data_IF_936478763913
#
_entry.id   IF_936478763913
#
_cell.length_a   1.000
_cell.length_b   1.000
_cell.length_c   1.000
_cell.angle_alpha   90.00
_cell.angle_beta   90.00
_cell.angle_gamma   90.00
#
_symmetry.space_group_name_H-M   'P 1'
#
loop_
_entity.id
_entity.type
_entity.pdbx_description
1 polymer ?
#
# COMPACT_ATOMS: atom_id res chain seq x y z
N UNK A 1 21.06 0.54 26.38
CA UNK A 1 19.68 1.22 26.67
C UNK A 1 18.27 0.72 26.82
N UNK A 2 17.73 0.54 27.61
CA UNK A 2 16.53 -0.48 27.98
C UNK A 2 15.07 0.30 27.97
N UNK A 3 15.13 1.34 26.93
CA UNK A 3 14.55 2.62 26.89
C UNK A 3 13.60 2.55 25.47
N UNK A 4 13.25 2.13 24.80
CA UNK A 4 11.94 1.84 23.72
C UNK A 4 11.66 0.52 24.34
N UNK A 5 10.35 0.93 24.83
CA UNK A 5 9.41 -0.30 25.55
C UNK A 5 8.45 0.08 24.66
N UNK A 6 8.19 0.56 23.48
CA UNK A 6 7.12 0.75 22.30
C UNK A 6 7.69 0.31 20.94
N UNK A 7 6.66 -0.82 20.78
CA UNK A 7 6.83 -1.60 19.49
C UNK A 7 6.91 -0.15 18.06
N UNK A 8 8.16 -0.43 17.42
CA UNK A 8 8.42 0.61 16.23
C UNK A 8 7.61 0.13 15.36
N UNK A 9 6.00 0.16 15.70
CA UNK A 9 5.33 0.02 14.42
C UNK A 9 4.98 0.88 13.15
N UNK A 10 6.25 2.40 12.91
CA UNK A 10 6.46 3.22 12.27
C UNK A 10 4.62 3.32 11.76
N UNK A 11 4.89 2.81 10.34
CA UNK A 11 3.71 3.24 9.06
C UNK A 11 2.60 1.77 9.08
N UNK A 12 3.24 0.71 9.79
CA UNK A 12 2.53 -0.70 10.29
C UNK A 12 0.91 -0.07 10.15
N UNK A 13 -0.31 -1.15 9.41
CA UNK A 13 -1.19 -0.89 9.39
C UNK A 13 -1.59 -0.46 8.14
N UNK A 14 -0.91 0.39 7.32
CA UNK A 14 -1.21 1.29 6.02
C UNK A 14 -1.93 0.14 5.30
N UNK A 15 -2.42 0.72 4.57
CA UNK A 15 -3.71 -0.46 3.64
C UNK A 15 -4.41 1.21 2.34
N UNK A 16 -4.05 2.05 2.74
CA UNK A 16 -4.78 3.00 1.67
C UNK A 16 -3.79 4.37 1.31
N UNK A 17 -4.07 5.29 0.03
CA UNK A 17 -3.92 6.61 -0.11
C UNK A 17 -4.98 7.11 -0.83
N UNK A 18 -5.46 8.27 -0.61
CA UNK A 18 -6.30 8.92 -0.75
C UNK A 18 -6.01 10.46 -1.39
N UNK A 19 -6.22 10.65 -2.39
CA UNK A 19 -5.99 11.80 -3.03
C UNK A 19 -6.88 12.39 -3.62
N UNK A 20 -7.37 13.51 -2.97
CA UNK A 20 -7.91 14.81 -3.35
C UNK A 20 -8.74 15.77 -2.20
N UNK A 21 -9.88 16.68 -2.04
CA UNK A 21 -10.16 16.96 -1.39
C UNK A 21 -10.54 17.11 -0.17
N UNK A 22 -10.10 17.21 1.38
CA UNK A 22 -10.24 17.24 2.70
C UNK A 22 -11.55 16.52 2.82
N UNK A 23 -12.47 17.14 1.90
CA UNK A 23 -14.17 17.00 2.64
C UNK A 23 -14.02 15.49 2.35
N UNK A 24 -13.57 14.75 1.08
CA UNK A 24 -13.52 13.42 1.20
C UNK A 24 -13.83 12.22 2.58
N UNK A 25 -12.59 12.53 3.12
CA UNK A 25 -12.26 11.89 4.59
C UNK A 25 -12.31 12.85 5.79
N UNK A 26 -12.52 13.75 5.66
CA UNK A 26 -13.23 14.63 6.91
C UNK A 26 -13.88 14.10 7.96
N UNK A 27 -14.75 13.65 8.09
CA UNK A 27 -16.19 13.13 8.88
C UNK A 27 -16.14 11.43 8.53
N UNK A 28 -15.08 10.87 8.29
CA UNK A 28 -14.40 9.42 8.50
C UNK A 28 -12.99 9.21 9.18
N UNK A 29 -13.44 8.09 10.59
CA UNK A 29 -12.45 7.42 10.84
C UNK A 29 -11.47 6.55 9.77
N UNK A 30 -10.36 6.76 9.59
CA UNK A 30 -9.40 5.46 8.90
C UNK A 30 -8.81 4.57 9.62
N UNK A 31 -8.83 5.00 10.73
CA UNK A 31 -7.93 4.14 11.72
C UNK A 31 -6.48 4.50 11.49
N UNK A 32 -6.12 5.33 11.13
CA UNK A 32 -4.42 5.69 10.49
C UNK A 32 -4.13 5.01 9.33
N UNK A 33 -4.94 4.31 9.17
CA UNK A 33 -4.15 3.51 8.20
C UNK A 33 -4.32 3.84 6.54
N UNK A 34 -4.18 5.47 5.89
CA UNK A 34 -4.50 5.72 4.65
C UNK A 34 -3.48 7.22 4.89
N UNK A 35 -2.53 7.02 4.24
CA UNK A 35 -2.06 7.92 3.79
C UNK A 35 -3.43 8.80 3.35
N UNK A 36 -2.80 10.47 3.27
CA UNK A 36 -3.82 11.60 2.72
C UNK A 36 -2.95 12.65 2.16
N UNK A 37 -3.25 12.81 0.64
CA UNK A 37 -2.71 14.23 -0.15
C UNK A 37 -3.99 14.66 -0.69
N UNK A 38 -4.12 16.17 -0.01
CA UNK A 38 -5.12 16.95 -0.62
C UNK A 38 -4.98 17.28 -2.00
N UNK A 39 -5.75 17.31 -2.63
CA UNK A 39 -5.60 17.52 -3.75
C UNK A 39 -7.15 18.51 -4.82
N UNK A 40 -6.91 18.74 -5.31
CA UNK A 40 -8.59 19.55 -5.98
C UNK A 40 -7.73 19.89 -7.41
N UNK A 41 -8.43 19.14 -8.63
CA UNK A 41 -8.41 18.52 -10.16
C UNK A 41 -9.23 20.17 -10.25
N UNK A 42 -9.57 20.52 -10.15
CA UNK A 42 -10.43 21.76 -10.76
C UNK A 42 -9.01 23.36 -10.69
N UNK A 43 -8.32 22.97 -9.82
CA UNK A 43 -6.99 24.12 -9.77
C UNK A 43 -5.56 23.98 -10.37
N UNK A 44 -5.87 22.51 -11.52
CA UNK A 44 -4.70 22.07 -12.04
C UNK A 44 -5.17 21.57 -13.13
N UNK A 45 -5.24 22.51 -14.13
CA UNK A 45 -6.24 22.30 -15.84
C UNK A 45 -5.56 20.92 -16.20
N UNK A 46 -4.21 21.47 -16.37
CA UNK A 46 -3.22 20.89 -17.27
C UNK A 46 -2.77 19.27 -16.57
N UNK A 47 -2.96 19.03 -15.09
CA UNK A 47 -2.88 17.91 -14.70
C UNK A 47 -1.12 17.94 -14.58
N UNK A 48 -0.13 18.52 -14.11
CA UNK A 48 1.10 18.22 -13.52
C UNK A 48 1.13 17.98 -12.35
N UNK A 49 0.05 18.50 -11.13
CA UNK A 49 0.11 18.32 -10.00
C UNK A 49 -0.45 16.46 -10.12
N UNK A 50 -1.32 16.47 -10.45
CA UNK A 50 -1.64 14.89 -10.34
C UNK A 50 -0.58 13.85 -10.81
N UNK A 51 0.14 14.20 -11.71
CA UNK A 51 0.96 13.54 -12.36
C UNK A 51 2.05 13.50 -11.54
N UNK A 52 2.61 14.62 -10.68
CA UNK A 52 3.86 14.80 -9.85
C UNK A 52 3.25 13.92 -8.48
N UNK A 53 2.15 13.64 -8.07
CA UNK A 53 1.19 12.66 -6.78
C UNK A 53 1.60 11.36 -7.32
N UNK A 54 0.89 10.71 -8.03
CA UNK A 54 1.07 9.87 -9.04
C UNK A 54 2.49 9.31 -9.03
N UNK A 55 3.34 9.89 -10.13
CA UNK A 55 4.55 9.46 -9.93
C UNK A 55 5.55 9.50 -8.39
N UNK A 56 5.71 10.22 -7.92
CA UNK A 56 5.95 10.30 -6.53
C UNK A 56 5.44 9.58 -5.30
N UNK A 57 4.29 10.35 -4.49
CA UNK A 57 3.88 10.36 -3.15
C UNK A 57 3.13 8.71 -3.00
N UNK A 58 2.31 8.57 -4.80
CA UNK A 58 1.72 6.71 -4.53
C UNK A 58 2.69 5.83 -5.08
N UNK A 59 3.98 6.04 -5.71
CA UNK A 59 5.10 4.89 -5.85
C UNK A 59 5.55 4.75 -4.76
N UNK A 60 5.90 5.77 -3.30
CA UNK A 60 6.53 6.15 -2.61
C UNK A 60 5.67 5.61 -1.62
N UNK A 61 4.21 5.49 -1.12
CA UNK A 61 3.17 4.69 -0.69
C UNK A 61 3.47 2.97 -1.04
N UNK A 62 3.23 2.77 -2.03
CA UNK A 62 3.01 1.63 -2.97
C UNK A 62 4.44 0.75 -2.01
N UNK A 63 5.55 1.54 -2.28
CA UNK A 63 7.17 0.80 -1.68
C UNK A 63 7.15 0.52 -0.23
N UNK A 64 6.75 1.75 0.40
CA UNK A 64 6.20 1.62 2.12
C UNK A 64 5.09 -0.30 2.35
N UNK A 65 4.52 0.36 1.18
CA UNK A 65 2.86 -0.79 1.46
C UNK A 65 3.60 -2.00 1.34
N UNK A 66 4.38 -2.17 0.29
CA UNK A 66 5.14 -3.82 -0.09
C UNK A 66 6.31 -4.02 0.71
N UNK A 67 7.09 -3.15 0.96
CA UNK A 67 7.86 -3.14 2.40
C UNK A 67 7.25 -4.28 3.60
N UNK A 68 6.25 -3.48 4.71
CA UNK A 68 5.41 -4.29 5.41
C UNK A 68 4.63 -5.16 5.28
N UNK A 69 4.42 -5.65 3.62
CA UNK A 69 3.60 -6.84 3.29
C UNK A 69 4.11 -8.48 3.04
N UNK A 70 5.65 -7.88 2.16
CA UNK A 70 6.44 -9.20 2.00
C UNK A 70 6.86 -9.53 3.20
N UNK A 71 7.74 -8.48 4.06
CA UNK A 71 8.22 -8.57 5.59
C UNK A 71 6.85 -9.36 6.60
N UNK A 72 6.10 -9.20 6.39
CA UNK A 72 4.87 -9.87 7.19
C UNK A 72 4.74 -10.84 6.68
N UNK A 73 4.51 -11.44 5.21
CA UNK A 73 4.35 -12.33 4.70
C UNK A 73 5.34 -13.53 4.95
N UNK A 74 6.50 -13.83 5.07
CA UNK A 74 7.91 -14.48 5.14
C UNK A 74 8.76 -13.66 5.88
N UNK A 75 9.33 -13.60 6.82
CA UNK A 75 9.84 -12.64 7.73
C UNK A 75 11.56 -13.22 7.41
N UNK A 76 11.35 -14.23 7.15
CA UNK A 76 12.79 -15.33 7.40
C UNK A 76 13.38 -14.98 5.66
N UNK A 77 12.32 -14.66 4.86
CA UNK A 77 13.11 -14.65 3.19
C UNK A 77 13.18 -12.72 3.23
N UNK A 78 12.10 -12.25 3.57
CA UNK A 78 11.69 -10.85 3.33
C UNK A 78 11.89 -9.94 4.22
N UNK A 79 12.11 -10.11 5.86
CA UNK A 79 12.07 -9.89 6.74
C UNK A 79 13.82 -10.07 7.32
N UNK A 80 13.71 -9.16 8.12
CA UNK A 80 15.05 -9.19 8.64
C UNK A 80 14.96 -9.88 10.39
N UNK A 81 13.82 -10.69 10.44
CA UNK A 81 13.77 -11.80 11.55
C UNK A 81 13.70 -10.98 13.01
N UNK A 82 14.09 -11.14 13.93
CA UNK A 82 14.04 -10.78 15.88
C UNK A 82 14.79 -9.80 15.97
N UNK A 83 14.18 -8.70 16.23
CA UNK A 83 15.51 -7.15 16.36
C UNK A 83 16.05 -7.21 17.51
N UNK A 84 15.99 -8.23 18.26
CA UNK A 84 16.61 -8.48 19.56
C UNK A 84 18.08 -9.10 19.19
N UNK A 85 18.44 -10.04 18.43
CA UNK A 85 19.58 -10.45 17.70
C UNK A 85 20.25 -9.75 16.59
N UNK A 86 19.31 -8.74 16.14
CA UNK A 86 19.73 -7.96 14.96
C UNK A 86 21.55 -7.50 14.99
N UNK A 87 22.57 -7.65 14.28
CA UNK A 87 23.31 -6.77 14.31
C UNK A 87 23.89 -6.02 12.81
N UNK A 88 24.10 -4.67 12.69
CA UNK A 88 23.87 -4.08 11.67
C UNK A 88 25.55 -3.52 11.21
N UNK A 89 25.33 -4.22 10.10
CA UNK A 89 26.32 -4.27 8.87
C UNK A 89 26.44 -3.15 7.65
N UNK A 90 27.11 -2.63 8.04
CA UNK A 90 27.67 -1.33 6.56
C UNK A 90 26.49 -0.43 6.17
N UNK A 91 25.16 -0.30 7.25
CA UNK A 91 24.05 0.30 6.70
C UNK A 91 23.47 0.08 5.42
N UNK A 92 23.92 -1.19 4.90
CA UNK A 92 23.28 -2.12 3.85
C UNK A 92 22.14 -3.31 4.63
N UNK A 93 22.53 -3.74 5.90
CA UNK A 93 21.37 -4.21 6.71
C UNK A 93 21.99 -5.20 7.53
N UNK A 94 21.35 -5.90 8.29
CA UNK A 94 21.48 -6.63 9.24
C UNK A 94 21.93 -8.46 9.37
N UNK A 95 22.85 -8.51 10.13
CA UNK A 95 22.69 -10.10 10.53
C UNK A 95 22.08 -10.62 11.79
N UNK A 96 21.39 -12.01 11.70
CA UNK A 96 20.94 -12.51 13.11
C UNK A 96 21.76 -13.45 13.48
N UNK A 97 22.02 -12.95 15.04
CA UNK A 97 22.92 -13.20 16.35
C UNK A 97 24.41 -13.63 15.65
N UNK A 98 25.42 -14.35 15.49
CA UNK A 98 26.62 -14.11 15.39
C UNK A 98 27.25 -14.09 13.95
N UNK A 99 26.49 -14.66 13.00
CA UNK A 99 26.61 -14.51 11.99
C UNK A 99 25.43 -14.99 11.08
N UNK A 100 25.69 -15.25 9.71
CA UNK A 100 24.93 -16.07 8.75
C UNK A 100 24.45 -15.17 7.25
N UNK A 101 23.30 -15.02 6.53
CA UNK A 101 23.40 -14.57 5.15
C UNK A 101 22.58 -13.01 5.71
N UNK A 102 23.04 -12.03 4.82
CA UNK A 102 22.46 -10.66 5.46
C UNK A 102 21.00 -10.59 5.36
N UNK A 103 20.36 -9.91 6.36
CA UNK A 103 18.93 -9.83 6.11
C UNK A 103 18.10 -8.04 5.45
N UNK A 104 17.42 -8.03 5.07
CA UNK A 104 17.08 -6.80 4.53
C UNK A 104 15.63 -6.98 5.17
N UNK A 105 14.72 -5.48 4.94
CA UNK A 105 13.29 -5.23 5.53
C UNK A 105 13.24 -5.46 7.03
N UNK A 106 12.25 -5.69 7.17
CA UNK A 106 11.50 -4.97 8.53
C UNK A 106 11.57 -6.30 9.91
N UNK A 107 11.84 -6.14 11.15
CA UNK A 107 12.02 -7.40 12.25
C UNK A 107 10.27 -7.51 12.34
N UNK A 108 10.13 -8.65 12.89
CA UNK A 108 9.26 -8.94 13.23
C UNK A 108 8.64 -8.25 14.36
N UNK A 109 9.45 -7.11 15.37
CA UNK A 109 9.07 -6.31 16.46
C UNK A 109 8.03 -5.00 15.67
N UNK A 110 7.98 -4.82 14.36
CA UNK A 110 7.84 -3.94 13.44
C UNK A 110 6.12 -4.23 12.58
N UNK A 111 6.30 -5.69 13.22
CA UNK A 111 4.99 -6.19 12.08
C UNK A 111 3.91 -6.97 12.89
N UNK A 112 4.46 -7.48 14.20
CA UNK A 112 3.46 -8.37 15.03
C UNK A 112 3.16 -7.62 16.03
N UNK A 113 2.11 -7.80 16.51
CA UNK A 113 1.41 -7.82 17.67
C UNK A 113 1.61 -8.76 18.87
N UNK A 114 1.36 -10.49 18.62
CA UNK A 114 2.07 -11.30 19.60
C UNK A 114 2.53 -11.92 18.35
N UNK A 115 3.19 -13.42 18.91
CA UNK A 115 4.06 -14.13 17.91
C UNK A 115 3.09 -14.93 16.50
N UNK A 116 1.87 -15.06 16.46
CA UNK A 116 1.19 -15.40 15.63
C UNK A 116 -0.01 -14.08 15.50
N UNK A 117 0.14 -13.06 15.92
CA UNK A 117 -0.74 -12.28 15.45
C UNK A 117 -0.35 -11.09 14.81
N UNK A 118 -0.49 -10.99 13.44
CA UNK A 118 0.63 -9.62 12.96
C UNK A 118 -0.65 -8.48 12.61
N UNK A 119 0.67 -7.47 13.46
CA UNK A 119 -0.62 -5.84 13.79
C UNK A 119 -0.44 -5.23 12.55
N UNK A 120 0.61 -5.58 11.28
CA UNK A 120 0.05 -5.10 9.75
C UNK A 120 -0.46 -6.40 8.97
N UNK A 121 -1.45 -5.95 8.22
CA UNK A 121 -2.19 -6.94 7.86
C UNK A 121 -1.23 -7.23 6.37
N UNK A 122 -1.09 -8.08 5.67
CA UNK A 122 -0.23 -8.28 4.08
C UNK A 122 -1.49 -8.00 3.14
N UNK A 123 -1.72 -6.85 2.78
CA UNK A 123 -2.65 -6.67 1.85
C UNK A 123 -1.98 -5.42 1.16
N UNK A 124 -2.40 -5.28 -0.09
CA UNK A 124 -1.84 -4.45 -1.17
C UNK A 124 -2.25 -2.88 -1.33
N UNK A 125 -1.34 -1.91 -1.14
CA UNK A 125 -2.14 -0.65 -1.30
C UNK A 125 -3.15 -0.26 -1.72
N UNK A 126 -4.37 0.26 -1.68
CA UNK A 126 -5.40 0.94 -2.54
C UNK A 126 -5.36 2.54 -2.51
N UNK A 127 -5.24 2.83 -3.34
CA UNK A 127 -4.99 4.33 -4.12
C UNK A 127 -6.86 4.72 -4.20
N UNK A 128 -7.10 5.64 -3.96
CA UNK A 128 -8.23 6.24 -4.04
C UNK A 128 -8.14 7.83 -4.65
N UNK A 129 -8.22 8.20 -5.81
CA UNK A 129 -7.99 9.04 -6.81
C UNK A 129 -9.41 10.24 -7.19
N UNK A 130 -9.14 11.50 -6.40
CA UNK A 130 -10.86 12.15 -6.92
C UNK A 130 -10.45 13.43 -7.81
N UNK A 131 -10.52 12.69 -9.25
CA UNK A 131 -9.76 13.35 -10.51
C UNK A 131 -10.97 13.06 -11.72
N UNK A 132 -11.15 13.74 -12.81
CA UNK A 132 -11.68 13.09 -13.99
C UNK A 132 -10.80 12.09 -14.47
N UNK A 133 -11.34 10.75 -14.99
CA UNK A 133 -11.05 8.80 -14.93
C UNK A 133 -10.43 9.32 -16.31
N UNK A 134 -10.34 10.52 -17.00
CA UNK A 134 -9.34 10.92 -18.36
C UNK A 134 -8.17 11.21 -17.57
N UNK A 135 -8.41 12.24 -17.23
CA UNK A 135 -6.78 13.11 -16.04
C UNK A 135 -5.76 11.92 -16.14
N UNK A 136 -6.42 10.95 -15.26
CA UNK A 136 -5.82 10.22 -14.59
C UNK A 136 -5.05 8.71 -15.89
N UNK A 137 -6.40 8.87 -16.77
CA UNK A 137 -5.66 7.81 -18.06
C UNK A 137 -4.42 8.46 -18.48
N UNK A 138 -4.27 9.75 -18.72
CA UNK A 138 -3.56 10.30 -19.94
C UNK A 138 -2.21 10.26 -18.94
N UNK A 139 -2.66 10.56 -17.46
CA UNK A 139 -1.13 10.32 -16.72
C UNK A 139 -0.37 8.96 -16.92
N UNK A 140 -1.42 7.85 -16.54
CA UNK A 140 -0.96 6.63 -16.44
C UNK A 140 -0.60 6.47 -17.93
N UNK A 141 -0.97 6.68 -19.50
CA UNK A 141 -0.13 6.48 -20.36
C UNK A 141 0.87 6.95 -20.54
N UNK A 142 1.47 8.06 -19.99
CA UNK A 142 2.72 8.78 -20.36
C UNK A 142 3.63 8.39 -19.12
N UNK A 143 3.68 7.05 -18.24
CA UNK A 143 3.92 6.34 -17.27
C UNK A 143 4.09 4.93 -17.40
N UNK A 144 4.30 4.69 -18.07
CA UNK A 144 4.68 2.81 -18.11
C UNK A 144 5.26 2.20 -16.90
N UNK A 145 5.82 2.75 -15.57
CA UNK A 145 6.02 2.10 -14.25
C UNK A 145 4.54 2.33 -13.26
N UNK A 146 3.92 2.78 -13.71
CA UNK A 146 2.60 2.86 -12.97
C UNK A 146 1.81 1.91 -13.64
N UNK A 147 1.52 2.12 -15.27
CA UNK A 147 0.75 0.62 -15.26
C UNK A 147 1.36 -0.58 -15.46
N UNK A 148 2.47 -0.61 -15.28
CA UNK A 148 3.62 -2.19 -14.83
C UNK A 148 2.76 -2.13 -13.18
N UNK A 149 2.75 -1.07 -12.41
CA UNK A 149 2.40 -1.83 -10.93
C UNK A 149 0.88 -1.98 -11.09
N UNK A 150 0.04 -1.46 -11.54
CA UNK A 150 -1.37 -1.47 -11.77
C UNK A 150 -1.81 -2.62 -12.49
N UNK A 151 -1.02 -3.02 -13.89
CA UNK A 151 -1.86 -4.79 -14.34
C UNK A 151 -0.87 -5.51 -13.81
N UNK A 152 0.15 -5.09 -13.24
CA UNK A 152 0.66 -6.61 -12.38
C UNK A 152 -0.01 -7.04 -11.21
N UNK A 153 -0.78 -6.20 -10.90
CA UNK A 153 -2.02 -5.98 -9.24
C UNK A 153 -1.04 -5.86 -8.22
N UNK A 154 -0.07 -5.28 -8.19
CA UNK A 154 0.61 -4.69 -7.19
C UNK A 154 0.24 -3.68 -6.70
N UNK A 155 -0.50 -3.05 -6.82
CA UNK A 155 -1.43 -1.91 -6.30
C UNK A 155 -3.10 -1.88 -7.04
N UNK A 156 -3.96 -1.11 -6.15
CA UNK A 156 -5.26 -0.81 -6.71
C UNK A 156 -5.44 0.23 -7.12
N UNK A 157 -6.41 0.68 -7.93
CA UNK A 157 -6.55 2.00 -8.25
C UNK A 157 -8.29 2.11 -8.01
N UNK A 158 -8.81 3.09 -7.73
CA UNK A 158 -9.90 4.04 -7.86
C UNK A 158 -9.86 5.18 -8.07
N UNK A 159 -11.02 5.49 -9.13
CA UNK A 159 -10.92 7.00 -9.45
C UNK A 159 -12.47 7.30 -9.73
N UNK A 160 -12.70 8.32 -8.53
CA UNK A 160 -13.80 8.74 -8.01
C UNK A 160 -14.14 9.91 -8.76
N UNK A 161 -14.95 10.58 -10.23
CA UNK A 161 -15.05 11.33 -10.99
C UNK A 161 -16.11 12.36 -11.15
N UNK A 162 -15.49 13.69 -10.92
CA UNK A 162 -16.01 14.52 -9.91
C UNK A 162 -17.21 15.56 -11.31
N UNK A 163 -16.56 14.78 -12.71
CA UNK A 163 -17.42 15.50 -14.05
C UNK A 163 -18.53 14.29 -14.15
N UNK A 164 -18.43 12.90 -13.68
CA UNK A 164 -19.49 11.81 -13.79
C UNK A 164 -20.27 11.71 -12.75
N UNK A 165 -20.67 12.54 -11.70
CA UNK A 165 -21.77 12.42 -10.72
C UNK A 165 -21.06 11.81 -9.42
N UNK A 166 -19.75 11.98 -8.93
CA UNK A 166 -18.51 11.29 -8.51
C UNK A 166 -18.66 9.85 -8.34
N UNK A 167 -18.92 9.35 -9.50
CA UNK A 167 -19.01 7.93 -9.91
C UNK A 167 -17.87 7.16 -9.83
N UNK A 168 -17.90 6.00 -8.98
CA UNK A 168 -16.33 5.06 -8.91
C UNK A 168 -16.17 4.51 -9.73
N UNK A 169 -14.66 4.67 -10.54
CA UNK A 169 -14.31 4.05 -11.27
C UNK A 169 -12.93 3.01 -11.11
N UNK A 170 -13.38 1.63 -11.14
CA UNK A 170 -12.24 0.51 -11.03
C UNK A 170 -11.17 0.33 -12.16
N UNK A 171 -9.55 0.69 -11.78
CA UNK A 171 -8.51 0.48 -12.64
C UNK A 171 -9.20 -1.36 -12.76
N UNK A 172 -8.71 -2.20 -13.75
CA UNK A 172 -8.49 -3.28 -14.63
C UNK A 172 -6.93 -3.53 -15.31
N UNK A 173 -6.87 -3.48 -15.98
CA UNK A 173 -5.88 -3.42 -17.09
C UNK A 173 -5.83 -2.99 -18.02
N UNK A 174 -4.50 -2.66 -18.42
CA UNK A 174 -3.95 -1.88 -19.76
C UNK A 174 -4.90 -0.60 -20.15
N UNK A 175 -5.10 0.12 -19.18
CA UNK A 175 -5.67 1.28 -19.49
C UNK A 175 -7.44 1.32 -19.10
N UNK A 176 -7.82 0.16 -18.84
CA UNK A 176 -9.63 0.20 -18.89
C UNK A 176 -9.50 0.35 -17.42
N UNK A 177 -10.96 0.49 -17.47
CA UNK A 177 -12.23 1.50 -16.12
C UNK A 177 -13.07 0.36 -16.19
N UNK A 178 -13.87 -0.32 -14.87
CA UNK A 178 -14.63 -0.95 -14.95
C UNK A 178 -15.60 -0.03 -13.67
N UNK A 179 -17.29 0.24 -13.85
CA UNK A 179 -17.64 1.53 -12.71
C UNK A 179 -18.20 0.07 -11.76
N UNK A 180 -17.67 0.69 -10.24
CA UNK A 180 -17.80 0.22 -8.84
C UNK A 180 -19.03 -0.36 -9.14
N UNK A 181 -20.48 -0.09 -9.63
CA UNK A 181 -21.69 -0.44 -9.25
C UNK A 181 -21.74 -1.62 -10.39
N UNK A 182 -20.99 -1.95 -11.04
CA UNK A 182 -20.91 -3.12 -11.99
C UNK A 182 -20.18 -4.48 -11.30
N UNK A 183 -19.06 -4.32 -10.92
CA UNK A 183 -18.06 -4.96 -9.74
C UNK A 183 -19.02 -5.60 -8.46
N UNK A 184 -20.10 -5.27 -8.03
CA UNK A 184 -20.82 -5.50 -6.96
C UNK A 184 -21.70 -7.09 -7.40
N UNK A 185 -21.54 -7.30 -8.52
CA UNK A 185 -21.80 -8.71 -8.40
C UNK A 185 -21.30 -9.96 -8.45
N UNK A 186 -19.67 -9.78 -8.57
CA UNK A 186 -19.04 -11.28 -7.80
C UNK A 186 -19.04 -11.23 -6.56
N UNK A 187 -19.59 -12.44 -6.49
CA UNK A 187 -18.85 -13.55 -4.90
C UNK A 187 -18.19 -13.19 -4.96
N UNK A 188 -17.36 -12.63 -3.34
CA UNK A 188 -16.78 -13.14 -3.06
C UNK A 188 -16.55 -14.52 -2.45
N UNK A 189 -15.28 -15.45 -3.26
CA UNK A 189 -15.02 -16.96 -2.85
C UNK A 189 -15.00 -16.91 -1.83
N UNK A 190 -15.73 -17.52 -0.56
CA UNK A 190 -15.18 -17.91 0.99
C UNK A 190 -13.32 -18.62 0.64
N UNK A 191 -12.52 -18.03 1.01
CA UNK A 191 -11.45 -18.20 0.99
C UNK A 191 -11.03 -19.51 2.42
N UNK A 192 -11.61 -20.57 2.13
CA UNK A 192 -11.58 -21.56 3.14
C UNK A 192 -10.14 -22.31 2.99
N UNK A 193 -9.14 -21.43 3.98
CA UNK A 193 -7.83 -21.94 3.53
C UNK A 193 -7.64 -23.10 4.55
N UNK A 194 -6.78 -24.24 3.77
CA UNK A 194 -6.71 -25.88 4.60
C UNK A 194 -5.90 -25.48 5.92
N UNK A 195 -6.36 -25.92 7.13
CA UNK A 195 -5.34 -25.90 8.36
C UNK A 195 -3.71 -26.93 7.73
N UNK A 196 -3.00 -26.52 7.81
CA UNK A 196 -1.59 -27.30 7.14
C UNK A 196 -1.39 -27.52 9.00
N UNK A 197 -0.91 -29.05 8.78
CA UNK A 197 -0.95 -29.62 9.92
C UNK A 197 0.73 -29.58 9.77
N UNK A 198 1.07 -29.25 11.19
CA UNK A 198 2.61 -29.63 11.55
C UNK A 198 3.28 -31.20 11.49
N UNK A 199 4.29 -31.28 11.16
CA UNK A 199 5.02 -32.34 11.24
C UNK A 199 6.44 -31.64 11.65
#
# INVERSE_FOLDING_TARGET
>A
DWAETRPEWGLAGNAGFVVGPRELTRDRDLDGRAFLHSYDWSTDPDGDALEAILTGPMVVTQWINAQYYFSTTDNAVYGSGSKVTQNPVGNVGVYQGNGGDLMSGLPLQSLMAADDEPYHQPLRLSTVVHAPVERVTDVLADHEELTELLDNDWTALTVVDPTRDHRAFHYEEHLEWVSASERTGVPHGDVDAPAVAND
#
